data_IF_272800397894
#
_entry.id   IF_272800397894
#
_cell.length_a   1.000
_cell.length_b   1.000
_cell.length_c   1.000
_cell.angle_alpha   90.00
_cell.angle_beta   90.00
_cell.angle_gamma   90.00
#
_symmetry.space_group_name_H-M   'P 1'
#
loop_
_entity.id
_entity.type
_entity.pdbx_description
1 polymer ?
#
# COMPACT_ATOMS: atom_id res chain seq x y z
N UNK A 1 6.49 47.51 36.09
CA UNK A 1 6.92 46.98 34.47
C UNK A 1 6.45 45.51 34.36
N UNK A 2 5.42 45.00 33.72
CA UNK A 2 5.35 43.70 33.50
C UNK A 2 6.00 43.19 31.74
N UNK A 3 6.94 42.73 31.86
CA UNK A 3 7.94 41.97 30.84
C UNK A 3 6.65 41.37 29.96
N UNK A 4 6.22 41.29 28.73
CA UNK A 4 5.19 39.96 28.55
C UNK A 4 5.96 39.83 27.69
N UNK A 5 6.17 38.43 27.86
CA UNK A 5 6.26 37.31 27.17
C UNK A 5 6.33 37.51 25.67
N UNK A 6 7.73 37.43 25.09
CA UNK A 6 7.88 36.81 23.78
C UNK A 6 8.64 35.38 22.98
N UNK A 7 9.02 34.87 23.94
CA UNK A 7 9.60 33.44 23.86
C UNK A 7 8.54 32.19 23.35
N UNK A 8 7.44 32.56 23.56
CA UNK A 8 6.85 30.95 23.87
C UNK A 8 6.92 30.94 21.73
N UNK A 9 6.83 32.05 21.45
CA UNK A 9 5.69 31.44 19.83
C UNK A 9 6.83 31.73 19.15
N UNK A 10 8.53 31.80 18.94
CA UNK A 10 9.64 31.60 18.26
C UNK A 10 9.48 29.67 18.57
N UNK A 11 9.38 29.15 19.75
CA UNK A 11 9.54 27.90 19.91
C UNK A 11 8.80 26.84 19.65
N UNK A 12 6.98 27.69 19.27
CA UNK A 12 6.60 26.86 18.53
C UNK A 12 6.47 26.93 16.79
N UNK A 13 7.54 27.72 16.38
CA UNK A 13 7.45 27.61 15.02
C UNK A 13 8.59 26.88 14.46
N UNK A 14 9.38 26.30 15.59
CA UNK A 14 10.51 25.91 15.44
C UNK A 14 10.05 24.40 15.69
N UNK A 15 9.37 24.10 16.45
CA UNK A 15 8.75 22.75 16.50
C UNK A 15 7.40 22.25 15.65
N UNK A 16 6.84 23.58 14.85
CA UNK A 16 6.11 23.68 13.96
C UNK A 16 6.98 23.00 12.48
N UNK A 17 8.16 24.07 12.34
CA UNK A 17 8.81 23.44 10.98
C UNK A 17 9.85 22.22 11.23
N UNK A 18 10.08 21.66 12.42
CA UNK A 18 10.43 20.36 12.75
C UNK A 18 9.58 19.37 12.56
N UNK A 19 8.63 19.32 12.91
CA UNK A 19 7.19 18.48 12.58
C UNK A 19 6.96 18.78 10.98
N UNK A 20 6.87 19.64 10.45
CA UNK A 20 6.59 19.64 8.96
C UNK A 20 7.96 19.17 7.95
N UNK A 21 8.88 19.03 8.66
CA UNK A 21 9.78 18.51 7.30
C UNK A 21 10.09 17.27 7.31
N UNK A 22 10.17 16.41 8.85
CA UNK A 22 9.68 15.11 9.12
C UNK A 22 8.70 14.48 8.36
N UNK A 23 7.32 15.03 8.20
CA UNK A 23 6.78 14.66 7.22
C UNK A 23 6.65 14.72 5.95
N UNK A 24 7.47 15.68 5.29
CA UNK A 24 7.98 16.05 4.16
C UNK A 24 8.86 14.42 3.67
N UNK A 25 9.71 14.34 4.35
CA UNK A 25 10.67 12.87 4.84
C UNK A 25 10.05 11.79 4.51
N UNK A 26 8.81 11.46 5.26
CA UNK A 26 7.66 10.51 4.99
C UNK A 26 6.56 10.43 3.75
N UNK A 27 6.94 10.90 2.75
CA UNK A 27 6.63 10.99 1.42
C UNK A 27 6.88 9.42 0.48
N UNK A 28 5.66 8.48 0.84
CA UNK A 28 5.86 7.06 0.23
C UNK A 28 6.09 6.07 1.50
N UNK A 29 5.92 6.66 3.11
CA UNK A 29 5.83 6.04 4.15
C UNK A 29 3.93 5.09 3.89
N UNK A 30 3.44 5.62 3.90
CA UNK A 30 1.99 5.61 3.80
C UNK A 30 1.78 4.39 2.47
N UNK A 31 2.40 3.68 1.84
CA UNK A 31 1.63 3.15 1.02
C UNK A 31 1.24 2.48 1.10
N UNK A 32 0.08 2.28 1.39
CA UNK A 32 -1.05 0.90 1.64
C UNK A 32 -0.17 -0.62 0.93
N UNK A 33 0.01 -1.61 1.68
CA UNK A 33 0.37 -2.76 2.56
C UNK A 33 -0.59 -4.10 2.01
N UNK A 34 -0.78 -5.20 1.38
CA UNK A 34 -1.67 -6.16 1.99
C UNK A 34 -0.81 -7.63 1.78
N UNK A 35 -1.19 -8.68 2.25
CA UNK A 35 -0.86 -9.68 1.91
C UNK A 35 -1.74 -10.79 0.73
N UNK A 36 -0.90 -11.18 0.04
CA UNK A 36 -1.23 -11.75 -1.06
C UNK A 36 -2.17 -13.21 -0.84
N UNK A 37 -2.77 -13.47 -0.93
CA UNK A 37 -3.54 -14.77 -1.35
C UNK A 37 -2.92 -15.48 -1.48
N UNK A 38 -1.99 -15.77 -2.63
CA UNK A 38 -1.36 -16.56 -3.75
C UNK A 38 -0.36 -17.12 -3.09
N UNK A 39 0.57 -15.87 -2.62
CA UNK A 39 2.54 -16.04 -2.59
C UNK A 39 2.55 -15.83 -0.97
N UNK A 40 1.64 -15.72 -0.61
CA UNK A 40 1.91 -14.88 1.32
C UNK A 40 2.61 -13.91 1.31
N UNK A 41 3.05 -12.91 0.64
CA UNK A 41 3.97 -11.68 0.50
C UNK A 41 3.07 -10.92 0.86
N UNK A 42 3.61 -9.54 2.00
CA UNK A 42 3.26 -8.63 2.30
C UNK A 42 3.78 -7.97 0.48
N UNK A 43 3.05 -7.31 -0.38
CA UNK A 43 3.15 -6.13 -1.39
C UNK A 43 2.52 -5.08 -1.47
N UNK A 44 2.89 -3.91 -2.21
CA UNK A 44 1.97 -2.58 -2.33
C UNK A 44 0.62 -2.91 -3.01
N UNK A 45 0.30 -2.39 -2.69
CA UNK A 45 -1.59 -2.36 -3.03
C UNK A 45 -1.86 -1.82 -4.37
N UNK A 46 -1.26 -1.19 -5.16
CA UNK A 46 -0.82 -0.77 -6.28
C UNK A 46 -1.09 -2.47 -7.46
N UNK A 47 -1.90 -2.18 -8.34
CA UNK A 47 -2.05 -3.59 -9.05
C UNK A 47 -2.86 -5.14 -8.97
N UNK A 48 -3.30 -4.66 -7.60
CA UNK A 48 -4.03 -5.91 -7.05
C UNK A 48 -5.18 -6.06 -7.36
N UNK A 49 -5.87 -7.20 -7.87
CA UNK A 49 -6.66 -8.24 -8.29
C UNK A 49 -7.43 -8.91 -6.53
N UNK A 50 -8.56 -8.45 -6.60
CA UNK A 50 -9.59 -9.88 -6.16
C UNK A 50 -9.59 -11.08 -6.30
N UNK A 51 -9.35 -11.74 -5.16
CA UNK A 51 -9.36 -13.19 -5.15
C UNK A 51 -11.28 -13.34 -5.97
N UNK A 52 -11.49 -13.05 -5.22
CA UNK A 52 -13.67 -13.16 -5.94
C UNK A 52 -13.85 -11.81 -6.29
N UNK A 53 -14.13 -11.54 -7.65
CA UNK A 53 -14.57 -10.52 -8.74
C UNK A 53 -15.92 -9.95 -7.26
N UNK A 54 -15.94 -8.80 -6.63
CA UNK A 54 -16.92 -8.09 -6.22
C UNK A 54 -17.15 -8.19 -4.72
N UNK A 55 -15.99 -9.21 -4.05
CA UNK A 55 -15.96 -9.54 -2.34
C UNK A 55 -14.56 -9.47 -2.19
N UNK A 56 -14.57 -8.41 -1.17
CA UNK A 56 -13.15 -7.72 -0.53
C UNK A 56 -12.91 -8.74 0.53
N UNK A 57 -13.74 -9.31 0.99
CA UNK A 57 -13.71 -10.21 2.23
C UNK A 57 -12.71 -11.22 1.81
N UNK A 58 -12.73 -11.84 0.79
CA UNK A 58 -11.79 -13.17 0.65
C UNK A 58 -10.23 -12.58 0.20
N UNK A 59 -9.86 -11.32 -0.10
CA UNK A 59 -8.63 -10.85 -0.18
C UNK A 59 -8.21 -10.52 -1.48
N UNK A 60 -6.63 -10.46 -1.78
CA UNK A 60 -6.63 -9.71 -2.89
C UNK A 60 -5.33 -10.46 -3.18
N UNK A 61 -5.47 -10.89 -4.58
CA UNK A 61 -3.64 -11.35 -5.12
C UNK A 61 -3.15 -10.07 -6.06
N UNK A 62 -1.75 -10.30 -5.68
CA UNK A 62 -0.46 -9.49 -6.27
C UNK A 62 -0.01 -9.57 -7.88
N UNK A 63 -0.32 -8.47 -8.16
CA UNK A 63 0.21 -8.20 -9.84
C UNK A 63 0.78 -9.22 -10.34
N UNK A 64 1.88 -9.69 -9.77
CA UNK A 64 2.91 -10.62 -10.15
C UNK A 64 2.11 -11.87 -10.66
N UNK A 65 1.18 -12.54 -9.31
CA UNK A 65 0.37 -13.81 -9.46
C UNK A 65 -0.63 -13.59 -10.41
N UNK A 66 -0.89 -12.40 -11.02
CA UNK A 66 -2.37 -12.53 -11.73
C UNK A 66 -1.87 -12.33 -13.10
N UNK A 67 -0.59 -11.76 -13.24
CA UNK A 67 0.54 -11.58 -14.70
C UNK A 67 0.56 -13.58 -14.97
N UNK A 68 0.90 -14.09 -14.53
CA UNK A 68 1.43 -15.51 -14.38
C UNK A 68 0.08 -16.44 -14.92
N UNK A 69 -0.69 -15.69 -14.34
CA UNK A 69 -2.40 -16.71 -14.15
C UNK A 69 -2.82 -16.29 -15.76
N UNK A 70 -2.75 -14.71 -16.26
CA UNK A 70 -2.83 -14.57 -17.68
C UNK A 70 -2.14 -15.16 -18.88
N UNK A 71 -0.72 -15.37 -18.45
CA UNK A 71 0.30 -16.34 -19.25
C UNK A 71 -0.22 -17.31 -19.79
N UNK A 72 -0.93 -18.28 -18.61
CA UNK A 72 -0.98 -19.87 -18.50
C UNK A 72 -2.14 -20.14 -18.83
N UNK A 73 -3.40 -19.14 -19.50
CA UNK A 73 -4.52 -19.94 -19.59
C UNK A 73 -5.06 -19.80 -21.24
N UNK A 74 -4.45 -20.74 -21.79
CA UNK A 74 -5.33 -21.28 -22.69
C UNK A 74 -4.55 -22.87 -23.19
N UNK A 75 -4.64 -24.01 -22.44
CA UNK A 75 -4.75 -24.98 -23.17
C UNK A 75 -5.40 -26.07 -22.49
N UNK A 76 -6.85 -26.29 -22.95
CA UNK A 76 -7.57 -27.02 -22.16
C UNK A 76 -6.67 -28.82 -22.03
N UNK A 77 -7.36 -29.57 -21.20
CA UNK A 77 -6.42 -30.58 -21.24
C UNK A 77 -7.49 -31.54 -22.29
N UNK A 78 -6.86 -31.89 -23.41
CA UNK A 78 -7.47 -32.56 -24.43
C UNK A 78 -8.54 -33.59 -23.49
N UNK A 79 -9.41 -33.88 -23.95
CA UNK A 79 -10.21 -35.20 -23.41
C UNK A 79 -9.50 -36.55 -23.72
N UNK A 80 -9.17 -37.35 -23.39
CA UNK A 80 -8.66 -38.57 -23.16
C UNK A 80 -10.27 -38.84 -24.09
N UNK A 81 -10.22 -39.55 -25.22
CA UNK A 81 -10.89 -40.12 -26.07
C UNK A 81 -10.31 -41.78 -25.97
N UNK A 82 -11.81 -42.62 -25.79
CA UNK A 82 -12.46 -43.84 -24.75
C UNK A 82 -11.28 -44.62 -25.71
#
# INVERSE_FOLDING_TARGET
>A
MHIRSGFGFLAHIDHYRTATQRQAGMAGATQATFICRRCGQRRAAYGRRQVVKGMARHGFHCAHCVKERTSGANAPPAPLAA
#
